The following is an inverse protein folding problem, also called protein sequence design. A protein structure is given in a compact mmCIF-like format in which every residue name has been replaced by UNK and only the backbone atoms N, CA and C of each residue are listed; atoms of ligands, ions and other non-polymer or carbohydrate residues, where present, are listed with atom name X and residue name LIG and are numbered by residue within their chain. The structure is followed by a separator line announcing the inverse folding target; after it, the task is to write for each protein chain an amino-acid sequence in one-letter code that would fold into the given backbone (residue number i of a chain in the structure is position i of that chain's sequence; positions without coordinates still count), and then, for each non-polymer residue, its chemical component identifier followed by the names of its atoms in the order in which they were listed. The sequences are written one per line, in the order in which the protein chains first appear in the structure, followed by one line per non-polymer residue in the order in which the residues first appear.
data_IF_907149818710
#
_entry.id   IF_907149818710
#
_cell.length_a   1.000
_cell.length_b   1.000
_cell.length_c   1.000
_cell.angle_alpha   90.00
_cell.angle_beta   90.00
_cell.angle_gamma   90.00
#
_symmetry.space_group_name_H-M   'P 1'
#
loop_
_entity.id
_entity.type
_entity.pdbx_description
1 polymer ?
#
# COMPACT_ATOMS: atom_id res chain seq x y z
N UNK A 1 -11.42 -27.34 3.71
CA UNK A 1 -10.49 -27.14 4.98
C UNK A 1 -10.56 -27.87 5.91
N UNK A 2 -11.97 -27.67 6.85
CA UNK A 2 -11.91 -28.42 8.19
C UNK A 2 -12.56 -29.87 7.87
N UNK A 3 -12.94 -29.97 7.11
CA UNK A 3 -12.64 -31.97 6.76
C UNK A 3 -11.51 -32.60 6.72
N UNK A 4 -10.81 -31.56 6.05
CA UNK A 4 -9.14 -32.02 6.68
C UNK A 4 -8.23 -32.28 7.18
N UNK A 5 -9.34 -31.86 8.45
CA UNK A 5 -8.52 -31.99 10.03
C UNK A 5 -7.83 -30.34 10.38
N UNK A 6 -7.72 -29.38 9.24
CA UNK A 6 -7.62 -27.89 9.65
C UNK A 6 -8.13 -27.18 10.89
N UNK A 7 -7.38 -27.22 11.60
CA UNK A 7 -7.65 -26.19 12.89
C UNK A 7 -7.22 -24.93 13.34
N UNK A 8 -5.72 -25.24 13.08
CA UNK A 8 -4.85 -23.72 13.15
C UNK A 8 -4.31 -23.25 12.13
N UNK A 9 -3.99 -21.76 11.79
CA UNK A 9 -2.67 -21.38 10.90
C UNK A 9 -2.12 -20.24 11.97
N UNK A 10 -0.96 -20.61 11.19
CA UNK A 10 0.03 -19.62 11.68
C UNK A 10 0.86 -18.25 10.53
N UNK A 11 0.83 -17.02 10.99
CA UNK A 11 1.40 -16.23 10.34
C UNK A 11 2.98 -15.62 10.19
N UNK A 12 3.75 -15.84 9.07
CA UNK A 12 4.97 -15.23 9.40
C UNK A 12 5.64 -14.08 8.32
N UNK A 13 6.76 -13.62 8.84
CA UNK A 13 7.47 -12.87 7.86
C UNK A 13 8.61 -13.22 7.92
N UNK A 14 9.84 -13.13 6.44
CA UNK A 14 11.21 -13.04 6.49
C UNK A 14 11.28 -11.93 5.45
N UNK A 15 12.49 -11.72 5.19
CA UNK A 15 13.01 -10.85 4.71
C UNK A 15 13.54 -11.50 3.45
N UNK A 16 13.42 -11.15 2.52
CA UNK A 16 13.57 -12.02 0.75
C UNK A 16 14.49 -11.15 -0.19
N UNK A 17 15.12 -11.56 -0.95
CA UNK A 17 15.70 -11.81 -2.10
C UNK A 17 15.31 -10.92 -3.31
N UNK A 18 15.77 -10.91 -3.97
CA UNK A 18 15.30 -10.37 -5.42
C UNK A 18 14.47 -11.23 -5.94
N UNK A 19 14.91 -12.99 -5.97
CA UNK A 19 14.03 -13.94 -7.04
C UNK A 19 13.17 -14.03 -5.28
N UNK A 20 13.13 -14.07 -4.30
CA UNK A 20 12.08 -14.46 -3.46
C UNK A 20 12.60 -15.33 -2.59
N UNK A 21 13.75 -15.89 -2.32
CA UNK A 21 14.34 -16.37 -1.37
C UNK A 21 14.45 -15.83 -0.07
N UNK A 22 14.21 -16.48 1.03
CA UNK A 22 14.31 -16.09 2.56
C UNK A 22 15.79 -15.41 3.15
N UNK A 23 16.32 -14.41 3.19
CA UNK A 23 17.75 -14.11 3.89
C UNK A 23 17.55 -13.58 4.91
N UNK A 24 16.61 -13.71 6.02
CA UNK A 24 16.33 -13.66 7.15
C UNK A 24 15.77 -14.66 7.99
N UNK A 25 15.89 -14.50 9.51
CA UNK A 25 14.94 -15.29 10.36
C UNK A 25 13.74 -14.76 10.13
N UNK A 26 12.91 -15.90 10.11
CA UNK A 26 11.30 -15.94 10.16
C UNK A 26 10.86 -15.23 11.55
N UNK A 27 10.13 -14.40 10.91
CA UNK A 27 9.82 -14.01 12.37
C UNK A 27 7.98 -14.10 12.46
N UNK A 28 7.75 -15.38 13.28
CA UNK A 28 6.02 -15.28 14.02
C UNK A 28 5.05 -14.10 14.49
N UNK A 29 4.07 -14.20 14.00
CA UNK A 29 3.52 -13.41 14.36
C UNK A 29 2.36 -13.74 15.78
N UNK A 30 2.61 -12.71 17.18
CA UNK A 30 2.48 -13.09 18.44
C UNK A 30 0.93 -12.01 19.10
N UNK A 31 0.36 -11.21 18.13
CA UNK A 31 -0.32 -10.30 18.31
C UNK A 31 -1.68 -11.21 18.63
N UNK A 32 -2.48 -10.50 19.80
CA UNK A 32 -3.98 -11.51 19.73
C UNK A 32 -4.41 -11.13 19.25
N UNK A 33 -5.38 -12.12 18.40
CA UNK A 33 -6.38 -12.01 17.64
C UNK A 33 -7.54 -12.81 17.70
N UNK A 34 -8.89 -11.45 17.79
CA UNK A 34 -10.37 -11.95 18.32
C UNK A 34 -11.13 -11.63 17.16
N UNK A 35 -12.29 -12.46 16.83
CA UNK A 35 -12.95 -12.22 16.10
C UNK A 35 -14.45 -11.79 16.65
N UNK A 36 -15.55 -10.96 16.12
CA UNK A 36 -16.64 -10.50 16.65
C UNK A 36 -17.62 -11.83 15.95
N UNK A 37 -18.72 -12.35 16.24
CA UNK A 37 -20.10 -13.12 15.86
C UNK A 37 -20.93 -12.71 16.35
N UNK A 38 -22.08 -12.78 15.68
CA UNK A 38 -23.41 -12.33 16.07
C UNK A 38 -23.84 -14.11 16.88
N UNK A 39 -25.07 -13.89 17.88
CA UNK A 39 -25.40 -14.88 19.13
C UNK A 39 -26.66 -14.24 18.97
N UNK A 40 -27.80 -15.36 19.00
CA UNK A 40 -29.14 -14.74 19.13
C UNK A 40 -29.33 -15.91 21.03
N UNK A 41 -29.63 -14.63 21.69
CA UNK A 41 -30.05 -15.02 22.80
C UNK A 41 -31.34 -15.80 23.42
N UNK A 42 -31.60 -16.65 24.05
CA UNK A 42 -33.01 -17.56 24.86
C UNK A 42 -33.78 -16.75 24.04
N UNK A 43 -34.24 -15.18 24.38
CA UNK A 43 -35.16 -14.12 24.08
C UNK A 43 -35.30 -13.70 23.04
N UNK A 44 -34.56 -14.17 21.97
CA UNK A 44 -34.53 -14.05 20.74
C UNK A 44 -33.62 -12.40 20.28
N UNK A 45 -32.64 -12.09 21.42
CA UNK A 45 -31.90 -10.70 20.97
C UNK A 45 -30.93 -11.22 20.05
N UNK A 46 -30.67 -10.48 19.18
CA UNK A 46 -29.68 -10.41 18.46
C UNK A 46 -28.27 -9.39 19.21
N UNK A 47 -26.98 -10.19 20.05
CA UNK A 47 -25.80 -10.15 20.40
C UNK A 47 -24.59 -10.11 19.99
N UNK A 48 -23.64 -8.95 20.29
CA UNK A 48 -22.34 -9.55 19.44
C UNK A 48 -21.33 -9.56 20.79
N UNK A 49 -20.96 -10.58 20.14
CA UNK A 49 -19.63 -11.66 21.66
C UNK A 49 -18.40 -11.50 20.63
N UNK A 50 -17.89 -11.46 21.15
CA UNK A 50 -16.36 -12.01 20.78
C UNK A 50 -15.63 -13.23 21.13
N UNK A 51 -14.37 -14.26 20.04
CA UNK A 51 -14.08 -15.10 20.47
C UNK A 51 -12.29 -14.70 20.23
N UNK A 52 -12.17 -15.38 21.25
CA UNK A 52 -10.45 -15.49 20.67
C UNK A 52 -9.48 -16.22 20.11
N UNK A 53 -9.05 -16.22 19.23
CA UNK A 53 -8.74 -17.22 18.61
C UNK A 53 -6.97 -17.94 18.45
N UNK A 54 -6.68 -16.18 19.27
CA UNK A 54 -4.75 -16.44 19.77
C UNK A 54 -3.76 -15.65 19.79
N UNK A 55 -2.92 -16.06 19.60
CA UNK A 55 -2.06 -16.86 19.85
C UNK A 55 -1.95 -18.15 20.61
N UNK A 56 -1.59 -18.91 20.19
CA UNK A 56 -2.04 -20.28 21.59
C UNK A 56 -0.92 -21.50 21.00
N UNK A 57 -0.48 -22.73 21.86
CA UNK A 57 0.19 -23.44 21.68
C UNK A 57 -0.41 -24.89 21.43
N UNK A 58 -0.45 -25.54 19.95
CA UNK A 58 -1.18 -26.50 20.08
C UNK A 58 0.38 -27.54 19.70
N UNK A 59 -0.76 -29.03 20.00
CA UNK A 59 0.37 -30.26 19.82
C UNK A 59 1.19 -30.67 21.20
N UNK A 60 2.75 -31.58 20.90
CA UNK A 60 3.03 -32.06 21.85
C UNK A 60 4.10 -32.86 21.18
N UNK A 61 5.62 -32.25 22.33
CA UNK A 61 7.09 -32.74 21.78
C UNK A 61 7.14 -32.04 20.34
N UNK A 62 8.04 -32.92 19.19
CA UNK A 62 8.43 -32.41 18.42
C UNK A 62 7.85 -31.52 17.55
N UNK A 63 6.01 -32.01 17.89
CA UNK A 63 5.22 -31.48 16.77
C UNK A 63 4.55 -30.16 17.62
N UNK A 64 5.43 -29.75 18.65
CA UNK A 64 4.94 -28.40 19.42
C UNK A 64 5.12 -27.46 18.34
N UNK A 65 3.42 -26.76 18.37
CA UNK A 65 3.43 -25.51 17.63
C UNK A 65 3.02 -24.04 18.57
N UNK A 66 3.99 -23.45 18.22
CA UNK A 66 3.37 -21.89 19.49
C UNK A 66 3.05 -20.65 17.71
N UNK A 67 2.33 -19.80 18.43
CA UNK A 67 2.03 -18.53 17.56
C UNK A 67 1.01 -18.80 16.32
N UNK A 68 0.13 -20.11 16.62
CA UNK A 68 -1.00 -20.43 16.00
C UNK A 68 -2.35 -19.71 16.45
N UNK A 69 -3.35 -19.37 15.37
CA UNK A 69 -4.38 -19.00 15.98
C UNK A 69 -6.01 -20.02 15.20
N UNK A 70 -6.74 -20.15 15.65
CA UNK A 70 -7.65 -21.29 15.59
C UNK A 70 -8.31 -20.35 14.44
N UNK A 71 -9.02 -21.42 13.31
CA UNK A 71 -9.34 -21.08 12.37
C UNK A 71 -11.12 -20.91 11.98
N UNK A 72 -11.27 -19.67 12.81
CA UNK A 72 -12.67 -19.32 12.08
C UNK A 72 -13.63 -19.92 10.98
N UNK A 73 -14.15 -21.04 11.03
CA UNK A 73 -14.98 -21.61 9.79
C UNK A 73 -16.45 -20.46 10.07
N UNK A 74 -17.28 -20.30 8.80
CA UNK A 74 -18.30 -19.90 8.74
C UNK A 74 -19.35 -20.94 9.43
N UNK A 75 -19.45 -22.42 9.67
CA UNK A 75 -20.35 -23.21 9.90
C UNK A 75 -19.77 -23.46 11.76
N UNK A 76 -19.04 -22.45 12.17
CA UNK A 76 -18.70 -22.73 13.78
C UNK A 76 -19.85 -21.56 14.43
N UNK A 77 -19.47 -20.07 14.00
CA UNK A 77 -20.84 -19.11 14.18
C UNK A 77 -20.92 -18.49 12.79
N UNK A 78 -22.08 -17.65 13.61
CA UNK A 78 -22.39 -16.12 12.45
C UNK A 78 -21.60 -15.04 12.37
N UNK A 79 -20.05 -15.05 12.25
CA UNK A 79 -19.01 -14.36 12.34
C UNK A 79 -19.43 -13.08 11.33
N UNK A 80 -19.10 -12.01 12.48
CA UNK A 80 -19.21 -10.77 11.22
C UNK A 80 -18.39 -10.23 9.98
N UNK A 81 -18.44 -9.65 8.97
CA UNK A 81 -17.59 -9.61 7.66
C UNK A 81 -16.04 -8.19 8.13
N UNK A 82 -15.73 -8.19 7.06
CA UNK A 82 -14.50 -7.79 7.01
C UNK A 82 -13.58 -7.62 8.04
N UNK A 83 -13.27 -8.79 8.91
CA UNK A 83 -12.99 -9.46 10.06
C UNK A 83 -11.28 -10.03 9.50
N UNK A 84 -9.70 -9.03 9.65
CA UNK A 84 -8.76 -9.67 9.57
C UNK A 84 -7.77 -11.05 10.04
N UNK A 85 -7.26 -11.90 9.03
CA UNK A 85 -6.86 -13.02 10.46
C UNK A 85 -5.16 -12.40 10.80
N UNK A 86 -4.89 -10.61 10.71
CA UNK A 86 -3.36 -10.62 11.14
C UNK A 86 -3.38 -9.14 10.79
N UNK A 87 -2.63 -8.54 11.43
CA UNK A 87 -2.07 -6.96 10.74
C UNK A 87 -1.28 -6.95 10.90
N UNK A 88 -0.16 -6.26 9.70
CA UNK A 88 1.28 -6.36 9.56
C UNK A 88 1.55 -4.85 10.13
N UNK A 89 2.64 -4.46 11.00
CA UNK A 89 2.90 -3.26 11.19
C UNK A 89 4.20 -3.25 10.25
N UNK A 90 3.95 -2.42 8.75
CA UNK A 90 5.07 -2.56 8.03
C UNK A 90 6.09 -1.89 8.27
N UNK A 91 5.61 -0.34 9.48
CA UNK A 91 6.85 0.29 9.93
C UNK A 91 7.96 -0.60 10.81
N UNK A 92 7.48 -1.50 11.38
CA UNK A 92 8.69 -2.06 12.38
C UNK A 92 9.76 -3.21 11.94
N UNK A 93 9.69 -3.49 10.05
CA UNK A 93 10.64 -3.45 9.27
C UNK A 93 10.99 -2.79 8.42
N UNK A 94 12.63 -3.05 8.06
CA UNK A 94 12.75 -2.55 7.13
C UNK A 94 12.44 -2.20 5.67
N UNK A 95 12.63 -1.11 4.98
CA UNK A 95 12.00 -1.56 3.95
C UNK A 95 13.21 -2.43 2.89
N UNK A 96 11.74 -3.30 1.96
CA UNK A 96 12.30 -4.30 1.38
C UNK A 96 11.08 -5.20 0.92
N UNK A 97 11.89 -6.15 0.05
CA UNK A 97 11.18 -7.79 -0.19
C UNK A 97 10.94 -8.44 1.37
N UNK A 98 9.66 -8.91 1.83
CA UNK A 98 9.23 -9.98 2.15
C UNK A 98 8.65 -10.77 2.19
N UNK A 99 8.62 -12.23 2.72
CA UNK A 99 7.66 -13.32 2.24
C UNK A 99 7.09 -13.70 3.40
N UNK A 100 5.79 -12.80 2.90
CA UNK A 100 4.49 -13.22 4.16
C UNK A 100 4.13 -14.72 3.72
N UNK A 101 4.39 -15.48 4.82
CA UNK A 101 3.93 -17.02 4.58
C UNK A 101 2.60 -17.39 5.89
N UNK A 102 1.76 -18.46 5.44
CA UNK A 102 0.43 -18.53 6.01
C UNK A 102 1.01 -20.41 6.07
N UNK A 103 1.19 -20.94 7.33
CA UNK A 103 1.19 -22.16 7.10
C UNK A 103 -0.26 -22.74 8.35
N UNK A 104 -0.75 -24.11 7.71
CA UNK A 104 -1.78 -24.54 8.52
C UNK A 104 -1.44 -25.68 9.42
N UNK A 105 -2.40 -26.00 10.29
CA UNK A 105 -1.77 -27.20 11.16
C UNK A 105 -3.33 -27.95 11.47
N UNK A 106 -3.13 -29.23 12.12
CA UNK A 106 -4.06 -30.12 12.66
C UNK A 106 -3.73 -29.70 14.36
N UNK A 107 -4.78 -30.02 15.19
CA UNK A 107 -4.58 -29.69 16.57
C UNK A 107 -3.65 -30.49 17.03
N UNK A 108 -2.94 -31.37 16.44
CA UNK A 108 -2.26 -31.74 17.03
C UNK A 108 -0.63 -31.22 16.97
N UNK A 109 -0.92 -30.29 15.98
CA UNK A 109 0.25 -29.52 15.71
C UNK A 109 0.89 -30.58 14.49
N UNK A 110 0.27 -31.20 13.66
CA UNK A 110 0.59 -31.43 12.46
C UNK A 110 0.53 -30.39 11.15
N UNK A 111 1.36 -30.28 10.58
CA UNK A 111 1.93 -29.14 9.55
C UNK A 111 1.01 -29.13 8.32
N UNK A 112 -0.22 -29.12 7.85
CA UNK A 112 -1.21 -29.15 6.60
C UNK A 112 -0.14 -29.03 5.05
N UNK A 113 0.13 -29.16 4.41
CA UNK A 113 0.95 -29.11 3.04
C UNK A 113 -0.33 -29.56 2.07
N UNK A 114 -0.14 -29.13 0.91
CA UNK A 114 -0.92 -29.51 -0.24
C UNK A 114 0.02 -30.50 -1.15
N UNK A 115 -0.91 -31.69 -1.69
CA UNK A 115 -0.41 -32.86 -2.35
C UNK A 115 0.32 -32.58 -3.16
N UNK A 116 1.43 -33.26 -3.55
CA UNK A 116 2.67 -32.83 -3.87
C UNK A 116 3.87 -31.72 -4.06
N UNK A 117 3.35 -31.09 -3.23
CA UNK A 117 4.62 -30.16 -2.85
C UNK A 117 5.65 -30.69 -1.71
N UNK A 118 6.49 -30.37 -1.41
CA UNK A 118 8.09 -30.56 -1.56
C UNK A 118 7.33 -30.45 0.84
N UNK A 119 8.12 -31.02 1.14
CA UNK A 119 8.20 -31.10 2.96
C UNK A 119 9.08 -30.45 3.62
N UNK A 120 8.91 -29.49 4.06
CA UNK A 120 10.34 -28.83 4.53
C UNK A 120 11.48 -29.37 5.32
N UNK A 121 10.75 -30.68 6.24
CA UNK A 121 11.81 -31.25 6.68
C UNK A 121 11.86 -31.41 8.58
N UNK A 122 11.00 -30.45 9.09
CA UNK A 122 10.91 -29.92 10.44
C UNK A 122 10.16 -31.23 11.39
N UNK A 123 10.25 -32.32 10.39
CA UNK A 123 8.93 -33.18 11.17
C UNK A 123 7.67 -32.56 11.59
N UNK A 124 6.47 -33.69 11.37
CA UNK A 124 4.78 -33.50 11.73
C UNK A 124 4.62 -32.61 10.78
N UNK A 125 4.57 -33.33 9.13
CA UNK A 125 3.89 -32.88 8.07
C UNK A 125 2.92 -33.52 7.70
N UNK A 126 1.60 -33.32 7.27
CA UNK A 126 1.35 -34.45 6.33
C UNK A 126 0.74 -33.69 5.15
N UNK A 127 0.31 -34.32 3.95
CA UNK A 127 -0.17 -34.43 2.52
C UNK A 127 -1.72 -34.03 2.82
N UNK A 128 -2.40 -32.93 2.19
CA UNK A 128 -3.67 -32.74 2.29
C UNK A 128 -3.98 -32.19 0.90
N UNK A 129 -5.29 -32.96 -0.04
CA UNK A 129 -5.97 -32.44 -0.97
C UNK A 129 -6.41 -31.04 -0.83
N UNK A 130 -5.38 -29.98 -0.68
CA UNK A 130 -5.81 -28.55 -0.77
C UNK A 130 -5.26 -27.51 -1.15
N UNK A 131 -5.49 -26.56 -2.03
CA UNK A 131 -4.79 -25.93 -2.64
C UNK A 131 -4.36 -23.91 -1.90
N UNK A 132 -3.26 -23.61 -1.91
CA UNK A 132 -3.39 -22.27 -2.02
C UNK A 132 -4.04 -21.50 -3.24
N UNK A 133 -4.82 -20.55 -3.14
CA UNK A 133 -4.97 -19.66 -4.18
C UNK A 133 -4.72 -17.90 -3.93
N UNK A 134 -3.92 -17.15 -4.53
CA UNK A 134 -4.12 -16.17 -4.63
C UNK A 134 -5.02 -15.18 -5.37
N UNK A 135 -5.35 -13.81 -4.91
CA UNK A 135 -6.22 -13.07 -5.23
C UNK A 135 -5.61 -12.48 -6.30
N UNK A 136 -6.13 -12.08 -7.83
CA UNK A 136 -5.31 -11.47 -8.71
C UNK A 136 -5.63 -9.72 -9.19
N UNK A 137 -7.54 -10.22 -9.28
CA UNK A 137 -7.70 -8.86 -9.50
C UNK A 137 -9.82 -8.94 -8.36
N UNK A 138 -9.61 -7.23 -8.36
CA UNK A 138 -11.04 -7.22 -7.13
C UNK A 138 -11.99 -8.28 -7.51
N UNK A 139 -12.38 -8.09 -8.82
CA UNK A 139 -13.32 -8.49 -9.82
C UNK A 139 -13.10 -9.24 -11.26
N UNK A 140 -14.00 -10.85 -10.87
CA UNK A 140 -14.09 -11.46 -12.26
C UNK A 140 -13.95 -12.98 -11.97
N UNK A 141 -14.51 -14.07 -13.32
CA UNK A 141 -14.74 -15.26 -12.81
C UNK A 141 -12.94 -16.00 -12.64
N UNK A 142 -11.79 -15.16 -13.22
CA UNK A 142 -10.42 -15.90 -13.23
C UNK A 142 -9.55 -14.91 -11.71
N UNK A 143 -10.08 -14.25 -10.97
CA UNK A 143 -9.95 -13.57 -9.57
C UNK A 143 -8.80 -14.48 -8.69
N UNK A 144 -8.85 -15.43 -8.66
CA UNK A 144 -7.59 -16.23 -8.45
C UNK A 144 -7.07 -17.55 -9.14
N UNK A 145 -5.96 -17.79 -8.69
CA UNK A 145 -5.26 -18.80 -8.82
C UNK A 145 -4.56 -19.44 -8.36
N UNK A 146 -4.08 -21.03 -8.64
CA UNK A 146 -3.74 -21.88 -7.92
C UNK A 146 -2.09 -21.55 -7.63
N UNK A 147 -1.44 -21.56 -6.16
CA UNK A 147 0.12 -21.62 -5.98
C UNK A 147 0.62 -22.12 -5.70
N UNK A 148 1.37 -23.34 -6.52
CA UNK A 148 2.38 -24.63 -6.18
C UNK A 148 2.80 -24.67 -4.88
N UNK A 149 2.69 -24.10 -4.41
CA UNK A 149 3.66 -24.27 -3.16
C UNK A 149 3.22 -24.82 -1.81
N UNK A 150 4.09 -25.39 -1.21
CA UNK A 150 3.76 -25.62 0.43
C UNK A 150 3.38 -25.17 1.28
N UNK A 151 3.69 -23.89 1.85
CA UNK A 151 3.07 -23.09 1.89
C UNK A 151 2.59 -21.66 1.20
N UNK A 152 1.73 -20.79 1.61
CA UNK A 152 1.62 -19.94 0.87
C UNK A 152 2.58 -18.52 1.10
N UNK A 153 3.59 -18.08 0.13
CA UNK A 153 3.84 -17.18 0.13
C UNK A 153 3.94 -16.42 -0.53
N UNK A 154 3.31 -14.94 -0.10
CA UNK A 154 3.39 -13.72 -1.13
C UNK A 154 4.27 -13.20 -1.05
N UNK A 155 4.66 -12.77 -1.77
CA UNK A 155 6.42 -11.52 -1.64
C UNK A 155 5.55 -10.06 -1.75
N UNK A 156 5.55 -10.00 -0.65
CA UNK A 156 5.27 -8.44 -0.56
C UNK A 156 6.32 -7.44 -0.39
N UNK A 157 6.87 -5.84 -1.03
CA UNK A 157 7.32 -5.33 -0.96
C UNK A 157 6.86 -3.84 -0.41
N UNK A 158 7.13 -3.55 0.41
CA UNK A 158 7.06 -2.35 1.00
C UNK A 158 8.24 -1.26 1.24
N UNK A 159 7.69 -0.06 1.02
CA UNK A 159 8.56 1.07 1.26
C UNK A 159 8.12 2.44 2.34
N UNK A 160 8.35 1.90 3.50
CA UNK A 160 7.55 3.28 4.33
C UNK A 160 8.18 4.36 4.14
N UNK A 161 8.98 5.09 3.61
CA UNK A 161 9.56 6.12 3.45
C UNK A 161 8.59 7.05 2.96
N UNK A 162 8.75 8.18 3.31
CA UNK A 162 7.02 9.12 2.53
C UNK A 162 7.85 9.93 1.43
N UNK A 163 6.93 10.17 0.21
CA UNK A 163 6.70 10.46 -1.06
C UNK A 163 7.36 12.15 -0.50
N UNK A 164 8.19 12.91 -1.52
CA UNK A 164 8.62 14.36 -1.43
C UNK A 164 7.88 14.53 -2.75
N UNK A 165 7.73 16.08 -2.37
CA UNK A 165 7.49 17.23 -3.30
C UNK A 165 8.05 18.82 -2.91
N UNK A 166 8.91 19.29 -3.84
CA UNK A 166 9.36 20.43 -3.79
C UNK A 166 9.18 21.41 -5.16
N UNK A 167 9.32 22.54 -5.04
CA UNK A 167 8.95 23.75 -5.94
C UNK A 167 10.33 24.36 -5.91
N UNK A 168 10.98 24.12 -7.13
CA UNK A 168 12.85 24.84 -7.24
C UNK A 168 12.55 26.24 -7.80
N UNK A 169 11.97 26.38 -9.17
CA UNK A 169 11.95 27.77 -9.70
C UNK A 169 10.59 28.03 -10.53
N UNK A 170 10.06 28.85 -11.37
CA UNK A 170 9.87 29.04 -12.67
C UNK A 170 10.19 29.49 -13.52
N UNK A 171 10.27 28.84 -14.68
CA UNK A 171 11.50 28.92 -16.10
C UNK A 171 10.60 29.72 -17.28
N UNK A 172 10.90 30.35 -18.15
CA UNK A 172 9.69 31.10 -19.23
C UNK A 172 10.42 32.81 -18.80
N UNK A 173 9.27 33.55 -19.66
CA UNK A 173 10.30 34.72 -20.46
C UNK A 173 9.38 35.59 -18.78
N UNK A 174 9.92 36.42 -18.80
CA UNK A 174 9.57 37.58 -17.37
C UNK A 174 10.86 37.25 -16.20
N UNK A 175 11.50 36.33 -16.71
CA UNK A 175 13.52 36.88 -15.10
C UNK A 175 12.28 36.83 -13.75
N UNK A 176 12.59 35.99 -13.18
CA UNK A 176 12.24 35.53 -11.33
C UNK A 176 13.18 35.72 -10.85
N UNK A 177 13.57 36.32 -9.94
CA UNK A 177 14.42 36.77 -8.95
C UNK A 177 14.18 35.21 -7.84
N UNK A 178 15.00 34.87 -6.71
CA UNK A 178 14.38 33.60 -6.14
C UNK A 178 13.71 34.34 -4.57
N UNK A 179 13.34 35.97 -4.84
CA UNK A 179 12.47 36.15 -3.22
C UNK A 179 11.32 36.78 -4.17
N UNK A 180 11.12 37.16 -5.24
CA UNK A 180 10.10 38.17 -5.68
C UNK A 180 9.67 37.34 -7.19
N UNK A 181 8.65 36.82 -7.21
CA UNK A 181 8.09 35.93 -8.31
C UNK A 181 6.85 36.60 -9.14
N UNK A 182 6.98 37.87 -9.49
CA UNK A 182 6.56 39.18 -10.07
C UNK A 182 6.88 38.34 -11.98
N UNK A 183 5.88 38.27 -12.89
CA UNK A 183 6.06 37.83 -14.07
C UNK A 183 5.82 38.79 -14.92
N UNK A 184 5.94 39.49 -16.02
CA UNK A 184 5.62 39.90 -16.85
C UNK A 184 6.02 39.87 -18.20
N UNK A 185 5.27 39.62 -18.85
CA UNK A 185 5.55 39.07 -20.58
C UNK A 185 3.99 39.34 -21.35
N UNK A 186 4.12 39.12 -22.56
CA UNK A 186 3.13 38.91 -23.55
C UNK A 186 2.39 37.92 -23.39
N UNK A 187 1.17 37.88 -24.33
CA UNK A 187 0.15 36.44 -23.64
C UNK A 187 0.82 35.55 -24.32
N UNK A 188 1.71 35.36 -25.66
CA UNK A 188 2.04 34.19 -25.77
C UNK A 188 3.30 34.08 -25.29
N UNK A 189 3.64 34.17 -24.22
CA UNK A 189 4.75 34.31 -23.45
C UNK A 189 4.41 32.86 -22.91
N UNK A 190 5.57 32.32 -22.64
CA UNK A 190 4.88 30.57 -21.71
C UNK A 190 5.87 30.81 -20.32
N UNK A 191 5.35 29.92 -19.25
CA UNK A 191 5.78 29.72 -18.15
C UNK A 191 5.72 28.04 -17.93
N UNK A 192 6.49 27.30 -17.29
CA UNK A 192 6.74 26.07 -17.17
C UNK A 192 7.46 26.01 -15.69
N UNK A 193 6.60 25.00 -15.06
CA UNK A 193 7.78 25.32 -12.93
C UNK A 193 8.42 23.77 -13.59
N UNK A 194 9.64 24.55 -12.55
CA UNK A 194 10.37 23.48 -11.91
C UNK A 194 10.35 23.27 -10.60
N UNK A 195 10.51 21.60 -10.65
CA UNK A 195 9.98 20.91 -9.58
C UNK A 195 10.57 19.72 -9.13
N UNK A 196 10.50 19.04 -7.86
CA UNK A 196 11.03 17.41 -7.84
C UNK A 196 9.60 16.89 -6.96
N UNK A 197 9.02 15.58 -7.65
CA UNK A 197 8.38 15.12 -7.03
C UNK A 197 8.47 13.43 -7.25
N UNK A 198 8.81 12.79 -6.08
CA UNK A 198 9.51 11.47 -6.27
C UNK A 198 9.16 10.65 -5.08
N UNK A 199 9.09 9.55 -5.07
CA UNK A 199 9.26 8.53 -3.89
C UNK A 199 10.54 7.74 -3.93
N UNK A 200 11.55 7.63 -2.89
CA UNK A 200 12.90 6.95 -2.79
C UNK A 200 12.58 5.57 -3.82
N UNK A 201 11.94 5.13 -3.85
CA UNK A 201 11.72 4.13 -4.86
C UNK A 201 10.58 3.93 -5.84
N UNK A 202 10.78 4.17 -7.49
CA UNK A 202 9.62 4.90 -8.06
C UNK A 202 8.39 3.72 -8.11
N UNK A 203 8.65 2.69 -7.55
CA UNK A 203 7.28 1.27 -7.95
C UNK A 203 6.77 1.84 -6.75
N UNK A 204 6.73 2.80 -5.91
CA UNK A 204 5.81 3.06 -5.08
C UNK A 204 5.17 4.19 -5.52
N UNK A 205 5.42 4.77 -6.61
CA UNK A 205 4.39 6.75 -6.47
C UNK A 205 2.74 5.84 -7.20
N UNK A 206 2.30 6.68 -6.73
CA UNK A 206 0.98 6.28 -6.92
C UNK A 206 0.36 7.18 -8.39
N UNK A 207 0.59 8.62 -7.99
CA UNK A 207 0.37 9.47 -8.67
C UNK A 207 1.21 10.88 -8.21
N UNK A 208 1.08 12.25 -9.24
CA UNK A 208 1.43 13.51 -8.32
C UNK A 208 0.86 14.00 -9.65
N UNK A 209 0.51 15.37 -9.29
CA UNK A 209 -0.34 16.81 -9.63
C UNK A 209 0.39 18.15 -9.28
N UNK A 210 0.43 18.90 -10.72
CA UNK A 210 0.77 20.25 -10.58
C UNK A 210 -0.42 21.19 -10.67
N UNK A 211 -0.91 21.84 -9.92
CA UNK A 211 -2.08 22.91 -10.64
C UNK A 211 -2.13 24.51 -9.79
N UNK A 212 -2.30 25.47 -11.17
CA UNK A 212 -2.16 27.00 -9.82
C UNK A 212 -3.55 27.22 -10.15
N UNK A 213 -3.68 27.54 -8.78
CA UNK A 213 -4.85 28.20 -8.28
C UNK A 213 -5.36 29.83 -8.89
N UNK A 214 -5.63 30.29 -9.60
CA UNK A 214 -5.71 31.67 -9.77
C UNK A 214 -6.37 32.37 -8.41
N UNK A 215 -5.92 34.01 -7.86
CA UNK A 215 -5.97 33.91 -6.20
C UNK A 215 -6.39 33.04 -5.80
N UNK A 216 -7.46 33.19 -4.30
CA UNK A 216 -7.93 32.01 -3.26
C UNK A 216 -9.00 31.72 -3.52
N UNK A 217 -10.07 31.83 -4.63
CA UNK A 217 -11.47 31.37 -4.76
C UNK A 217 -11.91 30.80 -6.50
N UNK A 218 -10.51 30.43 -7.15
CA UNK A 218 -10.41 29.63 -8.26
C UNK A 218 -10.60 28.31 -7.54
N UNK A 219 -11.55 27.31 -7.75
CA UNK A 219 -11.80 25.83 -7.73
C UNK A 219 -11.62 25.12 -8.68
N UNK A 220 -11.54 25.79 -10.36
CA UNK A 220 -10.94 24.83 -11.11
C UNK A 220 -9.61 24.39 -11.74
N UNK A 221 -8.66 25.53 -11.01
CA UNK A 221 -6.98 26.00 -11.36
C UNK A 221 -7.09 25.55 -12.44
N UNK A 222 -5.61 25.91 -12.68
CA UNK A 222 -4.67 25.41 -14.32
C UNK A 222 -3.74 24.46 -13.71
N UNK A 223 -4.07 23.07 -14.31
CA UNK A 223 -3.59 21.91 -14.35
C UNK A 223 -2.63 22.28 -15.63
N UNK A 224 -1.18 21.57 -14.79
CA UNK A 224 0.13 21.66 -15.63
C UNK A 224 0.33 20.39 -16.05
N UNK A 225 0.85 19.95 -17.38
CA UNK A 225 0.97 18.38 -17.73
C UNK A 225 2.37 18.26 -17.58
N UNK A 226 2.54 17.43 -16.58
CA UNK A 226 4.28 16.90 -16.72
C UNK A 226 4.35 16.01 -17.33
N UNK A 227 5.77 16.02 -17.59
CA UNK A 227 6.00 14.59 -18.29
C UNK A 227 6.22 13.23 -17.69
N UNK A 228 5.94 12.03 -18.53
CA UNK A 228 6.07 11.23 -18.38
C UNK A 228 7.30 10.81 -17.88
N UNK A 229 7.19 10.31 -16.53
CA UNK A 229 8.94 9.88 -16.20
C UNK A 229 9.17 8.52 -15.05
N UNK A 230 10.09 7.86 -15.32
CA UNK A 230 10.56 6.33 -14.80
C UNK A 230 11.43 7.33 -13.57
N UNK A 231 11.06 6.87 -12.49
CA UNK A 231 11.66 7.61 -11.35
C UNK A 231 12.68 6.92 -10.59
N UNK A 232 14.12 6.38 -10.93
CA UNK A 232 14.69 5.89 -10.11
C UNK A 232 15.69 7.09 -9.51
N UNK A 233 15.54 8.11 -9.26
CA UNK A 233 16.26 9.00 -9.21
C UNK A 233 15.80 10.10 -8.26
N UNK A 234 16.76 10.44 -7.08
CA UNK A 234 15.84 11.45 -5.95
C UNK A 234 16.72 12.81 -6.71
N UNK A 235 17.56 13.33 -7.48
CA UNK A 235 17.87 14.39 -7.72
C UNK A 235 17.58 15.65 -9.05
N UNK A 236 16.91 15.18 -9.69
CA UNK A 236 16.88 15.69 -11.21
C UNK A 236 15.41 16.26 -10.92
N UNK A 237 15.66 18.25 -11.65
CA UNK A 237 14.84 18.87 -11.18
C UNK A 237 13.82 18.83 -12.80
N UNK A 238 12.73 18.91 -13.01
CA UNK A 238 11.47 18.56 -13.77
C UNK A 238 10.76 19.45 -14.08
N UNK A 239 10.87 19.77 -15.56
CA UNK A 239 9.92 20.74 -15.72
C UNK A 239 8.91 20.37 -16.01
N UNK A 240 8.13 21.30 -15.77
CA UNK A 240 6.41 20.75 -16.38
C UNK A 240 6.49 21.07 -18.15
N UNK A 241 5.02 20.52 -18.74
CA UNK A 241 4.52 21.46 -20.23
C UNK A 241 4.37 23.01 -19.75
N UNK A 242 5.03 23.81 -20.66
CA UNK A 242 4.36 25.34 -20.97
C UNK A 242 3.19 25.44 -20.65
N UNK A 243 2.82 26.32 -20.11
CA UNK A 243 1.66 27.05 -20.62
C UNK A 243 1.89 28.97 -21.15
N UNK A 244 1.05 29.01 -22.02
CA UNK A 244 1.04 30.82 -22.66
C UNK A 244 0.45 31.25 -20.68
N UNK A 245 1.08 32.80 -20.70
CA UNK A 245 0.22 33.59 -19.88
C UNK A 245 -1.20 34.26 -20.52
N UNK A 246 -1.78 33.46 -21.24
CA UNK A 246 -3.14 33.85 -21.88
C UNK A 246 -3.75 32.59 -21.31
N UNK A 247 -3.32 31.37 -21.39
CA UNK A 247 -4.30 30.23 -20.71
C UNK A 247 -4.17 30.48 -19.01
N UNK A 248 -2.98 30.93 -18.50
CA UNK A 248 -3.32 31.32 -17.21
C UNK A 248 -4.10 32.25 -16.75
N UNK A 249 -3.93 33.57 -17.52
CA UNK A 249 -4.87 34.51 -17.29
C UNK A 249 -6.09 34.48 -18.12
N UNK A 250 -6.48 33.74 -18.94
CA UNK A 250 -7.69 34.11 -19.43
C UNK A 250 -8.01 35.72 -19.98
N UNK A 251 -8.85 36.03 -19.56
CA UNK A 251 -9.56 37.37 -19.48
C UNK A 251 -8.58 38.41 -19.28
N UNK A 252 -8.16 37.94 -17.93
CA UNK A 252 -7.59 39.50 -17.17
C UNK A 252 -6.12 39.58 -17.57
N UNK A 253 -5.70 40.54 -17.18
CA UNK A 253 -4.00 41.21 -17.05
C UNK A 253 -3.69 41.19 -16.62
N UNK A 254 -3.89 41.03 -15.46
CA UNK A 254 -2.98 40.76 -13.59
C UNK A 254 -3.41 39.78 -13.00
N UNK A 255 -2.82 38.55 -12.62
CA UNK A 255 -3.49 38.03 -11.30
C UNK A 255 -2.40 37.44 -9.99
N UNK A 256 -2.86 37.27 -8.74
CA UNK A 256 -1.70 36.26 -8.57
C UNK A 256 -2.51 35.02 -8.35
N UNK A 257 -1.28 33.41 -7.94
CA UNK A 257 -1.96 32.29 -8.27
C UNK A 257 -1.41 31.76 -6.60
N UNK A 258 -1.78 30.67 -6.85
CA UNK A 258 -1.36 30.00 -5.28
C UNK A 258 -0.84 28.15 -6.07
N UNK A 259 0.33 27.96 -6.14
CA UNK A 259 0.88 26.74 -6.82
C UNK A 259 0.59 25.68 -5.94
N UNK A 260 0.04 24.62 -6.32
CA UNK A 260 0.08 23.47 -5.27
C UNK A 260 0.56 22.26 -6.06
N UNK A 261 2.03 21.58 -5.69
CA UNK A 261 1.88 20.43 -6.09
C UNK A 261 2.51 19.37 -5.29
N UNK A 262 1.20 18.02 -5.35
CA UNK A 262 1.12 16.80 -4.81
C UNK A 262 1.79 15.60 -5.65
N UNK A 263 2.58 15.06 -4.87
CA UNK A 263 2.91 13.86 -4.95
C UNK A 263 1.97 12.73 -3.65
N UNK A 264 1.58 11.49 -4.14
CA UNK A 264 1.08 10.51 -3.45
C UNK A 264 1.67 9.36 -4.01
N UNK A 265 1.94 8.99 -2.51
CA UNK A 265 2.82 6.89 -2.80
C UNK A 265 1.66 6.32 -2.98
N UNK A 266 1.75 4.91 -3.47
CA UNK A 266 1.27 3.71 -3.50
C UNK A 266 0.87 2.73 -2.02
N UNK A 267 -0.02 2.90 -1.80
CA UNK A 267 -0.28 2.28 -0.42
C UNK A 267 -1.33 0.76 -0.34
N UNK A 268 -0.97 0.00 0.50
CA UNK A 268 -0.92 -1.12 0.65
C UNK A 268 -1.90 -1.61 1.68
N UNK A 269 -2.25 -1.04 2.29
CA UNK A 269 -3.06 -1.06 3.49
C UNK A 269 -4.77 -1.22 3.22
N UNK A 270 -4.86 -1.67 1.71
CA UNK A 270 -6.09 -2.21 1.52
C UNK A 270 -7.59 -0.98 1.67
N UNK A 271 -7.04 -0.01 1.92
CA UNK A 271 -8.02 0.91 2.26
C UNK A 271 -7.71 2.40 2.24
N UNK A 272 -6.27 2.60 2.43
CA UNK A 272 -6.43 4.08 3.09
C UNK A 272 -4.62 4.46 1.97
N UNK A 273 -3.98 5.29 2.88
CA UNK A 273 -2.91 6.02 2.46
C UNK A 273 -1.69 5.50 3.63
N UNK A 274 -1.25 4.32 3.90
CA UNK A 274 0.31 4.81 4.69
C UNK A 274 0.85 6.18 4.94
N UNK A 275 0.90 6.91 3.99
CA UNK A 275 1.07 8.43 4.01
C UNK A 275 0.42 9.11 3.63
N UNK A 276 0.01 10.58 4.40
CA UNK A 276 -0.46 11.81 3.33
C UNK A 276 0.46 11.84 2.24
N UNK A 277 0.17 12.62 1.49
CA UNK A 277 0.37 13.05 0.09
C UNK A 277 1.65 14.10 0.52
N UNK A 278 2.32 14.06 -0.10
CA UNK A 278 3.84 15.26 0.15
C UNK A 278 3.22 16.41 -0.73
N UNK A 279 3.03 17.61 -0.24
CA UNK A 279 2.47 18.88 -0.95
C UNK A 279 3.56 19.72 -0.90
N UNK A 280 4.14 20.55 -1.87
CA UNK A 280 4.42 21.60 -2.22
C UNK A 280 3.74 23.05 -2.61
N UNK A 281 4.01 23.83 -2.08
CA UNK A 281 2.91 24.83 -2.47
C UNK A 281 3.70 26.51 -2.25
N UNK A 282 3.30 27.53 -3.54
CA UNK A 282 4.10 28.36 -4.04
C UNK A 282 3.06 29.40 -4.17
N UNK A 283 3.56 30.56 -4.55
CA UNK A 283 2.55 31.43 -5.27
C UNK A 283 3.47 32.55 -6.30
N UNK A 284 3.00 33.35 -7.60
CA UNK A 284 3.39 33.90 -8.44
C UNK A 284 2.54 34.46 -8.45
N UNK A 285 2.79 35.78 -9.24
CA UNK A 285 1.95 37.16 -10.00
C UNK A 285 2.03 37.03 -11.69
N UNK A 286 0.90 37.14 -12.45
CA UNK A 286 1.69 37.65 -13.36
C UNK A 286 0.55 38.65 -14.02
N UNK A 287 1.60 39.45 -15.17
CA UNK A 287 0.69 40.28 -15.42
C UNK A 287 1.40 40.66 -16.85
N UNK A 288 0.06 40.34 -17.72
CA UNK A 288 0.06 40.06 -19.43
C UNK A 288 0.45 41.69 -20.06
N UNK A 289 1.38 41.86 -20.81
CA UNK A 289 1.18 43.62 -21.47
C UNK A 289 1.33 43.65 -22.53
#
# INVERSE_FOLDING_TARGET
MKALGATHYRISVAAADAVGDPTGTRRYYDDTLGWLYYQVDAARHITVQSDNLGPVTIGAGASTRTNVYKIPYTDDRDWQDGQWHSFINTPEYSDGRYLITIEVFKADGTRLRPTGSAALGDGGEAAAGFKFLQWKEYTGPTSTHEVPFAALTNLLWWDNRPPYSELVSLSGSGGSGADCQFLSGHGTDTLSVVFKAYHPNPLFIAGRSLVAYRGLHDITGNAFTLPPVNFAAPTADVTSSPKTLNDLLGPTTKCSFALVLSTSAKTTDGIGAVWGNAVANGAFALEKV
#
